data_IF_387902864980
#
_entry.id   IF_387902864980
#
_cell.length_a   1.000
_cell.length_b   1.000
_cell.length_c   1.000
_cell.angle_alpha   90.00
_cell.angle_beta   90.00
_cell.angle_gamma   90.00
#
_symmetry.space_group_name_H-M   'P 1'
#
loop_
_entity.id
_entity.type
_entity.pdbx_description
1 polymer ?
#
# COMPACT_ATOMS: atom_id res chain seq x y z
N UNK A 1 -7.53 2.63 13.01
CA UNK A 1 -8.79 3.25 13.90
C UNK A 1 -7.76 4.57 14.80
N UNK A 2 -8.05 5.76 14.59
CA UNK A 2 -7.73 6.99 14.96
C UNK A 2 -8.87 7.71 16.34
N UNK A 3 -8.33 8.71 17.03
CA UNK A 3 -8.91 9.02 18.27
C UNK A 3 -10.52 9.43 17.79
N UNK A 4 -10.70 10.21 16.60
CA UNK A 4 -12.41 10.46 16.50
C UNK A 4 -13.09 9.28 16.55
N UNK A 5 -12.70 8.26 15.59
CA UNK A 5 -13.54 6.82 15.81
C UNK A 5 -13.93 6.25 16.84
N UNK A 6 -12.49 6.48 17.99
CA UNK A 6 -12.95 5.79 19.24
C UNK A 6 -13.82 6.74 19.72
N UNK A 7 -13.77 7.83 19.78
CA UNK A 7 -14.92 9.06 20.10
C UNK A 7 -16.10 8.34 19.60
N UNK A 8 -16.21 8.71 19.11
CA UNK A 8 -17.44 8.00 18.17
C UNK A 8 -18.25 7.15 18.63
N UNK A 9 -17.36 5.82 18.22
CA UNK A 9 -17.60 4.50 19.07
C UNK A 9 -18.25 4.58 20.64
N UNK A 10 -17.57 5.66 21.23
CA UNK A 10 -17.90 5.81 22.43
C UNK A 10 -19.49 6.38 22.73
N UNK A 11 -19.45 7.33 22.03
CA UNK A 11 -20.76 8.34 21.92
C UNK A 11 -22.38 7.26 21.30
N UNK A 12 -21.29 6.09 20.25
CA UNK A 12 -22.38 5.35 20.01
C UNK A 12 -22.89 4.24 21.56
N UNK A 13 -22.31 4.02 22.72
CA UNK A 13 -22.42 3.41 23.38
C UNK A 13 -21.93 1.89 23.47
N UNK A 14 -20.63 2.09 22.55
CA UNK A 14 -19.61 1.10 22.14
C UNK A 14 -18.87 0.81 23.41
N UNK A 15 -18.70 -0.32 24.17
CA UNK A 15 -17.09 -0.53 24.90
C UNK A 15 -16.35 -1.31 25.11
N UNK A 16 -16.79 -1.93 23.46
CA UNK A 16 -15.69 -2.80 22.96
C UNK A 16 -15.11 -2.70 21.90
N UNK A 17 -14.06 -2.07 21.01
CA UNK A 17 -13.71 -2.16 20.00
C UNK A 17 -13.15 -3.32 19.45
N UNK A 18 -13.47 -3.79 18.41
CA UNK A 18 -12.94 -5.48 18.02
C UNK A 18 -12.22 -4.52 16.57
N UNK A 19 -11.33 -5.63 16.86
CA UNK A 19 -9.63 -5.50 15.52
C UNK A 19 -10.01 -6.56 14.87
N UNK A 20 -9.60 -6.54 13.49
CA UNK A 20 -9.27 -7.71 12.94
C UNK A 20 -7.48 -7.52 13.06
N UNK A 21 -6.96 -8.80 12.52
CA UNK A 21 -5.35 -8.52 12.29
C UNK A 21 -4.63 -7.74 11.51
N UNK A 22 -5.86 -7.18 10.97
CA UNK A 22 -5.52 -5.60 10.08
C UNK A 22 -5.55 -4.37 10.07
N UNK A 23 -6.02 -4.48 11.15
CA UNK A 23 -6.91 -2.98 12.01
C UNK A 23 -5.72 -2.51 12.57
N UNK A 24 -5.00 -1.31 12.28
CA UNK A 24 -4.28 -0.33 12.73
C UNK A 24 -4.87 0.93 13.59
N UNK A 25 -4.18 0.55 14.86
CA UNK A 25 -4.82 1.06 16.05
C UNK A 25 -3.19 2.33 16.45
N UNK A 26 -3.90 3.67 16.01
CA UNK A 26 -2.52 4.94 16.65
C UNK A 26 -2.20 4.74 18.03
N UNK A 27 -1.40 5.39 18.47
CA UNK A 27 -1.03 5.41 19.87
C UNK A 27 -1.89 6.49 20.52
N UNK A 28 -2.32 7.07 19.74
CA UNK A 28 -2.99 8.28 20.54
C UNK A 28 -4.37 7.70 20.43
N UNK A 29 -5.08 7.00 19.26
CA UNK A 29 -6.53 6.32 19.89
C UNK A 29 -6.33 4.76 21.12
N UNK A 30 -5.19 4.12 21.16
CA UNK A 30 -4.89 3.33 22.21
C UNK A 30 -5.32 4.07 23.84
N UNK A 31 -4.54 4.97 23.88
CA UNK A 31 -4.70 6.60 24.73
C UNK A 31 -6.51 6.26 25.14
N UNK A 32 -6.84 6.54 24.32
CA UNK A 32 -8.58 7.01 23.88
C UNK A 32 -9.20 6.17 24.56
N UNK A 33 -8.97 4.94 24.09
CA UNK A 33 -9.48 3.73 24.45
C UNK A 33 -9.77 3.35 25.42
N UNK A 34 -8.16 3.23 26.67
CA UNK A 34 -7.78 3.47 27.96
C UNK A 34 -8.98 4.61 28.56
N UNK A 35 -8.50 5.92 28.25
CA UNK A 35 -8.97 6.74 28.78
C UNK A 35 -10.70 6.88 28.69
N UNK A 36 -11.26 5.94 28.25
CA UNK A 36 -12.69 5.82 27.54
C UNK A 36 -13.07 4.56 28.84
N UNK A 37 -12.09 3.77 28.96
CA UNK A 37 -12.45 2.61 29.66
C UNK A 37 -13.02 1.60 28.86
N UNK A 38 -12.60 1.81 27.46
CA UNK A 38 -13.16 0.58 26.33
C UNK A 38 -11.78 -0.53 26.63
N UNK A 39 -12.74 -1.57 25.93
CA UNK A 39 -11.34 -2.93 25.82
C UNK A 39 -11.62 -3.31 24.28
N UNK A 40 -10.49 -3.85 23.83
CA UNK A 40 -9.55 -4.15 22.51
C UNK A 40 -10.27 -5.55 22.72
N UNK A 41 -10.99 -6.68 21.52
CA UNK A 41 -11.18 -7.76 21.39
C UNK A 41 -10.70 -8.26 19.59
N UNK A 42 -10.07 -8.99 19.74
CA UNK A 42 -9.87 -9.40 18.45
C UNK A 42 -11.16 -10.39 17.72
N UNK A 43 -11.51 -10.11 16.81
CA UNK A 43 -13.10 -10.75 16.07
C UNK A 43 -13.59 -9.76 15.43
N UNK A 44 -15.25 -10.20 15.13
CA UNK A 44 -16.05 -9.70 14.03
C UNK A 44 -16.82 -9.13 15.14
N UNK A 45 -17.55 -7.92 14.97
CA UNK A 45 -18.64 -6.95 16.03
C UNK A 45 -19.66 -8.55 15.55
N UNK A 46 -20.74 -8.65 16.38
CA UNK A 46 -21.50 -9.39 16.36
C UNK A 46 -22.84 -8.40 15.31
N UNK A 47 -23.60 -8.70 14.30
CA UNK A 47 -23.97 -7.81 13.80
C UNK A 47 -25.60 -7.33 14.40
N UNK A 48 -25.14 -6.13 14.36
CA UNK A 48 -27.29 -5.58 14.65
C UNK A 48 -28.16 -5.83 13.74
N UNK A 49 -29.25 -6.34 14.00
CA UNK A 49 -30.04 -6.75 13.16
C UNK A 49 -30.65 -5.37 12.12
N UNK A 50 -30.58 -5.81 11.00
CA UNK A 50 -31.63 -4.96 9.82
C UNK A 50 -32.22 -4.99 9.79
N UNK A 51 -33.23 -3.69 9.82
CA UNK A 51 -34.59 -4.06 9.26
C UNK A 51 -34.60 -3.31 7.51
N UNK A 52 -35.29 -3.54 6.61
CA UNK A 52 -34.89 -3.46 5.58
C UNK A 52 -35.91 -2.17 4.71
N UNK A 53 -34.83 -1.13 4.25
CA UNK A 53 -35.47 -0.55 2.85
C UNK A 53 -35.03 -0.67 1.91
N UNK A 54 -36.16 -0.14 0.83
CA UNK A 54 -36.34 -1.28 -0.69
C UNK A 54 -35.85 -0.43 -1.20
N UNK A 55 -35.42 -0.47 -2.89
CA UNK A 55 -35.85 0.05 -3.91
C UNK A 55 -34.82 0.79 -4.60
N UNK A 56 -33.75 0.82 -5.82
CA UNK A 56 -34.42 0.74 -7.28
C UNK A 56 -33.92 0.03 -8.45
N UNK A 57 -34.02 -0.95 -9.04
CA UNK A 57 -33.46 -1.26 -10.37
C UNK A 57 -32.54 -0.40 -11.29
N UNK A 58 -32.08 -1.28 -11.84
CA UNK A 58 -31.75 -0.84 -13.86
C UNK A 58 -30.88 -1.53 -14.29
N UNK A 59 -31.16 -2.72 -15.02
CA UNK A 59 -30.53 -3.56 -16.03
C UNK A 59 -29.86 -3.06 -16.47
N UNK A 60 -28.90 -2.93 -17.21
CA UNK A 60 -28.68 -2.70 -18.37
C UNK A 60 -27.69 -4.18 -19.45
N UNK A 61 -28.31 -4.89 -20.01
CA UNK A 61 -27.89 -5.95 -20.66
C UNK A 61 -27.22 -5.54 -21.83
N UNK A 62 -26.06 -5.99 -22.08
CA UNK A 62 -25.11 -6.27 -23.30
C UNK A 62 -24.70 -7.12 -23.66
N UNK A 63 -24.89 -7.94 -24.92
CA UNK A 63 -24.33 -9.52 -24.73
C UNK A 63 -23.10 -9.22 -25.64
N UNK A 64 -22.37 -10.09 -24.95
CA UNK A 64 -21.28 -10.72 -26.29
C UNK A 64 -20.63 -12.05 -25.64
N UNK A 65 -20.82 -13.09 -26.77
CA UNK A 65 -20.26 -14.43 -26.65
C UNK A 65 -19.08 -14.85 -25.78
N UNK A 66 -19.74 -16.11 -25.30
CA UNK A 66 -18.96 -17.58 -24.95
C UNK A 66 -17.86 -17.56 -24.73
N UNK A 67 -17.71 -18.04 -23.41
CA UNK A 67 -16.73 -18.74 -22.91
C UNK A 67 -17.35 -20.22 -22.17
N UNK A 68 -17.26 -21.04 -21.71
CA UNK A 68 -17.30 -21.94 -20.26
C UNK A 68 -17.09 -21.34 -19.15
N UNK A 69 -18.55 -21.25 -18.85
CA UNK A 69 -18.84 -20.55 -17.34
C UNK A 69 -18.39 -21.80 -16.47
N UNK A 70 -17.07 -22.33 -15.77
CA UNK A 70 -17.42 -23.11 -14.55
C UNK A 70 -16.90 -22.46 -13.57
N UNK A 71 -18.15 -21.68 -12.42
CA UNK A 71 -17.79 -21.44 -11.52
C UNK A 71 -16.45 -22.02 -10.81
N UNK A 72 -15.49 -21.88 -10.33
CA UNK A 72 -14.79 -22.47 -10.00
C UNK A 72 -14.39 -22.12 -8.72
N UNK A 73 -15.05 -23.18 -7.88
CA UNK A 73 -15.50 -23.06 -6.35
C UNK A 73 -14.20 -22.93 -5.74
N UNK A 74 -13.94 -22.15 -4.11
CA UNK A 74 -12.92 -21.73 -3.33
C UNK A 74 -12.63 -23.32 -3.00
N UNK A 75 -13.23 -24.36 -2.53
CA UNK A 75 -12.77 -25.59 -2.16
C UNK A 75 -12.00 -26.44 -3.60
N UNK A 76 -12.35 -26.13 -4.78
CA UNK A 76 -11.65 -26.80 -5.98
C UNK A 76 -10.13 -26.28 -5.93
N UNK A 77 -10.09 -24.93 -5.47
CA UNK A 77 -8.80 -24.25 -5.71
C UNK A 77 -8.08 -24.12 -4.39
N UNK A 78 -8.57 -24.62 -4.15
CA UNK A 78 -7.68 -24.85 -2.06
C UNK A 78 -7.36 -26.69 -2.14
N UNK A 79 -8.34 -27.39 -2.82
CA UNK A 79 -7.68 -28.89 -3.20
C UNK A 79 -6.89 -28.97 -4.20
N UNK A 80 -6.82 -27.82 -5.01
CA UNK A 80 -5.49 -28.03 -6.11
C UNK A 80 -4.66 -27.25 -5.53
N UNK A 81 -4.63 -26.61 -5.18
CA UNK A 81 -3.13 -25.49 -4.56
C UNK A 81 -2.86 -26.61 -3.41
N UNK A 82 -3.63 -27.51 -2.18
CA UNK A 82 -2.82 -28.30 -1.40
C UNK A 82 -2.50 -29.51 -2.25
N UNK A 83 -3.11 -29.91 -2.87
CA UNK A 83 -2.19 -31.06 -3.82
C UNK A 83 -0.91 -30.86 -5.15
N UNK A 84 -0.86 -29.50 -5.35
CA UNK A 84 0.27 -28.94 -5.85
C UNK A 84 1.25 -28.78 -4.00
N UNK A 85 0.95 -28.35 -3.50
CA UNK A 85 1.92 -27.93 -2.27
C UNK A 85 2.39 -29.26 -1.97
N UNK A 86 1.49 -30.86 -1.75
CA UNK A 86 1.70 -32.08 -1.15
C UNK A 86 2.80 -32.33 -1.98
N UNK A 87 2.66 -32.19 -3.25
CA UNK A 87 3.80 -33.01 -4.87
C UNK A 87 5.13 -31.79 -4.67
N UNK A 88 5.13 -30.96 -3.90
CA UNK A 88 6.08 -30.04 -4.45
C UNK A 88 6.36 -29.24 -5.45
N UNK A 89 5.39 -29.56 -6.58
CA UNK A 89 5.27 -28.73 -7.37
C UNK A 89 5.11 -27.33 -7.40
N UNK A 90 3.87 -26.54 -6.44
CA UNK A 90 3.93 -25.45 -5.93
C UNK A 90 5.39 -24.69 -6.06
N UNK A 91 5.96 -24.88 -5.02
CA UNK A 91 7.42 -24.46 -4.69
C UNK A 91 8.38 -24.28 -6.01
N UNK A 92 8.29 -25.47 -6.95
CA UNK A 92 8.51 -25.17 -8.35
C UNK A 92 8.03 -24.15 -9.28
N UNK A 93 6.99 -23.90 -9.39
CA UNK A 93 6.15 -23.56 -9.94
C UNK A 93 6.07 -21.86 -10.07
N UNK A 94 6.94 -21.97 -8.25
CA UNK A 94 6.70 -20.31 -7.94
C UNK A 94 8.27 -20.06 -8.07
N UNK A 95 9.13 -20.42 -7.88
CA UNK A 95 10.44 -20.90 -8.47
C UNK A 95 10.39 -20.13 -9.91
N UNK A 96 9.94 -21.19 -10.82
CA UNK A 96 9.93 -20.66 -11.96
C UNK A 96 9.23 -19.43 -12.57
N UNK A 97 8.22 -19.10 -11.84
CA UNK A 97 7.33 -18.03 -12.01
C UNK A 97 8.41 -16.91 -11.24
N UNK A 98 9.60 -16.44 -10.91
CA UNK A 98 10.31 -15.83 -10.16
C UNK A 98 10.03 -15.18 -8.64
N UNK A 99 9.46 -15.93 -7.97
CA UNK A 99 8.33 -15.67 -7.11
C UNK A 99 9.33 -15.94 -5.71
N UNK A 100 10.46 -16.74 -5.80
CA UNK A 100 11.86 -17.05 -4.71
C UNK A 100 12.51 -15.45 -4.97
N UNK A 101 12.37 -14.47 -6.13
CA UNK A 101 13.24 -13.83 -6.05
C UNK A 101 12.77 -12.21 -4.63
N UNK A 102 13.36 -12.26 -3.96
CA UNK A 102 13.06 -11.42 -2.80
C UNK A 102 13.57 -9.93 -3.69
N UNK A 103 12.89 -9.24 -3.27
CA UNK A 103 12.67 -7.58 -4.00
C UNK A 103 13.80 -6.58 -3.92
N UNK A 104 14.38 -7.62 -2.64
CA UNK A 104 15.49 -6.68 -1.79
C UNK A 104 16.26 -7.92 -1.01
N UNK A 105 18.14 -7.42 -1.19
CA UNK A 105 18.23 -8.73 -0.25
C UNK A 105 18.62 -7.77 1.52
N UNK A 106 18.61 -8.13 2.50
CA UNK A 106 18.53 -7.84 3.68
C UNK A 106 18.93 -8.54 4.77
N UNK A 107 18.83 -8.06 6.17
CA UNK A 107 19.14 -8.46 6.90
C UNK A 107 18.98 -8.15 8.14
N UNK A 108 18.73 -8.75 8.95
CA UNK A 108 17.56 -8.50 10.40
C UNK A 108 18.20 -9.23 11.50
N UNK A 109 18.13 -8.27 12.60
CA UNK A 109 18.06 -8.71 13.83
C UNK A 109 17.47 -8.68 14.68
N UNK A 110 17.23 -9.68 15.66
CA UNK A 110 16.23 -9.63 17.01
C UNK A 110 15.88 -8.56 17.57
N UNK A 111 16.59 -7.87 17.71
CA UNK A 111 16.53 -6.44 18.53
C UNK A 111 15.95 -5.18 17.35
N UNK A 112 15.53 -5.59 16.23
CA UNK A 112 14.55 -4.58 15.36
C UNK A 112 15.48 -3.93 14.36
N UNK A 113 16.55 -4.39 14.50
CA UNK A 113 16.76 -3.90 13.35
C UNK A 113 16.62 -4.79 11.52
N UNK A 114 17.16 -3.67 10.78
CA UNK A 114 16.74 -4.32 9.59
C UNK A 114 17.78 -3.39 8.89
N UNK A 115 18.85 -4.35 8.06
CA UNK A 115 19.60 -3.67 7.07
C UNK A 115 18.95 -3.71 5.62
N UNK A 116 19.05 -3.09 4.76
CA UNK A 116 19.20 -3.43 3.11
C UNK A 116 19.99 -2.92 2.11
N UNK A 117 20.14 -3.72 1.30
CA UNK A 117 21.15 -4.01 0.57
C UNK A 117 21.04 -3.12 -0.96
N UNK A 118 20.86 -1.67 -0.66
CA UNK A 118 20.42 -0.28 -1.68
C UNK A 118 20.90 -0.80 -3.26
N UNK A 119 21.86 -1.25 -3.50
CA UNK A 119 22.27 -2.24 -4.98
C UNK A 119 21.41 -3.53 -5.25
N UNK A 120 20.40 -4.22 -4.19
CA UNK A 120 19.73 -5.10 -4.65
C UNK A 120 18.80 -5.11 -4.80
N UNK A 121 18.24 -3.88 -4.47
CA UNK A 121 16.74 -3.33 -4.84
C UNK A 121 16.52 -3.07 -6.15
N UNK A 122 15.21 -4.20 -6.27
CA UNK A 122 14.31 -4.29 -7.72
C UNK A 122 13.07 -3.55 -7.39
N UNK A 123 13.18 -2.50 -8.22
CA UNK A 123 11.93 -1.76 -8.00
C UNK A 123 10.87 -2.48 -9.22
N UNK A 124 9.43 -2.10 -9.12
CA UNK A 124 8.31 -2.53 -9.62
C UNK A 124 7.80 -1.45 -10.57
N UNK A 125 7.01 -1.32 -11.53
CA UNK A 125 6.60 0.13 -12.19
C UNK A 125 5.11 0.18 -10.90
N UNK A 126 5.32 1.67 -11.02
CA UNK A 126 4.36 2.76 -10.51
C UNK A 126 3.15 2.59 -11.76
N UNK A 127 1.58 2.39 -11.45
CA UNK A 127 0.82 2.81 -12.27
C UNK A 127 0.92 4.25 -12.26
N UNK A 128 0.76 5.21 -12.96
CA UNK A 128 0.81 6.72 -12.87
C UNK A 128 -0.50 7.04 -13.28
N UNK A 129 -1.84 5.92 -13.59
CA UNK A 129 -2.83 6.27 -14.39
C UNK A 129 -2.63 6.40 -16.24
N UNK A 130 -1.58 6.97 -17.00
CA UNK A 130 -1.33 7.25 -18.08
C UNK A 130 -0.46 5.56 -18.73
N UNK A 131 -1.36 4.97 -19.54
CA UNK A 131 -0.53 3.69 -20.11
C UNK A 131 0.98 3.97 -21.19
N UNK A 132 0.82 5.41 -21.68
CA UNK A 132 2.66 5.88 -22.61
C UNK A 132 3.06 5.98 -21.41
N UNK A 133 2.97 6.23 -20.28
CA UNK A 133 4.13 6.29 -19.40
C UNK A 133 4.79 4.97 -18.22
N UNK A 134 4.09 3.79 -18.43
CA UNK A 134 4.77 2.51 -18.43
C UNK A 134 5.71 2.60 -18.62
N UNK A 135 6.38 1.51 -17.38
CA UNK A 135 7.77 1.54 -16.93
C UNK A 135 8.54 2.69 -16.67
N UNK A 136 8.26 3.93 -16.62
CA UNK A 136 9.08 5.22 -16.97
C UNK A 136 9.46 5.53 -15.14
N UNK A 137 8.03 5.30 -14.43
CA UNK A 137 8.35 5.49 -13.28
C UNK A 137 8.26 4.23 -12.73
N UNK A 138 9.07 3.73 -11.63
CA UNK A 138 9.07 2.44 -11.15
C UNK A 138 9.61 3.11 -9.49
N UNK A 139 9.45 2.06 -8.75
CA UNK A 139 9.14 2.48 -7.17
C UNK A 139 9.43 1.03 -6.60
N UNK A 140 9.82 0.92 -4.96
CA UNK A 140 9.83 -0.14 -4.36
C UNK A 140 9.94 0.27 -2.34
N UNK A 141 8.49 0.06 -2.07
CA UNK A 141 9.03 -0.04 -0.51
C UNK A 141 9.92 -1.14 -0.17
N UNK A 142 10.45 -0.32 0.34
CA UNK A 142 11.36 -1.37 1.43
C UNK A 142 11.17 -1.12 3.07
N UNK A 143 10.43 -0.31 3.89
CA UNK A 143 9.90 -0.40 4.97
C UNK A 143 8.54 -0.08 4.72
N UNK A 144 8.00 -0.92 5.60
CA UNK A 144 6.49 -1.16 5.62
C UNK A 144 5.78 -1.69 6.81
N UNK A 145 4.51 -1.62 6.76
CA UNK A 145 3.90 -2.85 7.49
C UNK A 145 4.29 -3.98 7.97
N UNK A 146 4.74 -4.87 7.03
CA UNK A 146 5.94 -6.65 7.19
C UNK A 146 6.87 -6.00 8.29
N UNK A 147 7.22 -4.42 8.73
CA UNK A 147 8.50 -4.28 9.16
C UNK A 147 7.72 -4.02 11.01
N UNK A 148 6.07 -3.35 11.01
CA UNK A 148 5.54 -3.37 12.01
C UNK A 148 5.88 -1.95 12.02
N UNK A 149 6.04 -0.81 10.74
CA UNK A 149 6.37 0.26 10.68
C UNK A 149 5.25 0.88 10.72
N UNK A 150 5.01 2.48 11.19
CA UNK A 150 4.43 2.88 11.16
C UNK A 150 5.00 4.28 9.88
N UNK A 151 6.01 3.94 9.17
CA UNK A 151 6.61 4.87 8.54
C UNK A 151 6.48 3.86 7.37
N UNK A 152 6.50 4.66 5.81
CA UNK A 152 6.52 3.15 4.28
C UNK A 152 7.78 4.20 4.18
N UNK A 153 8.34 3.92 3.84
CA UNK A 153 10.01 4.27 3.01
C UNK A 153 10.34 3.18 2.00
N UNK A 154 11.37 4.36 0.66
CA UNK A 154 11.48 3.01 -0.18
C UNK A 154 12.27 3.75 -1.36
N UNK A 155 12.54 3.39 -2.63
CA UNK A 155 13.21 3.68 -3.39
C UNK A 155 12.17 3.84 -4.66
N UNK A 156 12.04 5.40 -5.13
CA UNK A 156 11.58 6.01 -7.12
C UNK A 156 12.70 6.15 -7.20
N UNK A 157 12.73 5.75 -9.05
CA UNK A 157 13.01 6.28 -9.88
C UNK A 157 12.33 6.71 -10.76
N UNK A 158 12.24 7.93 -11.68
CA UNK A 158 11.62 8.60 -12.98
C UNK A 158 12.15 8.81 -13.66
N UNK A 159 11.87 8.20 -15.06
CA UNK A 159 13.14 8.43 -16.01
C UNK A 159 11.93 9.04 -17.26
N UNK A 160 13.03 10.52 -17.33
CA UNK A 160 11.96 11.61 -18.73
C UNK A 160 10.77 11.44 -18.74
N UNK A 161 10.22 11.84 -17.69
CA UNK A 161 8.38 11.61 -17.84
C UNK A 161 7.89 12.68 -16.81
N UNK A 162 6.52 13.04 -17.40
CA UNK A 162 5.87 13.76 -15.91
C UNK A 162 4.37 13.20 -15.72
N UNK A 163 4.12 13.51 -14.29
CA UNK A 163 3.20 12.30 -13.73
C UNK A 163 2.20 13.39 -13.00
N UNK A 164 0.94 13.37 -12.78
CA UNK A 164 0.26 14.12 -12.15
C UNK A 164 0.35 13.13 -10.81
N UNK A 165 0.52 13.84 -9.39
CA UNK A 165 0.55 13.34 -8.20
C UNK A 165 -0.46 13.63 -6.79
N UNK A 166 -1.31 13.13 -6.61
CA UNK A 166 -2.09 13.63 -5.29
C UNK A 166 -2.05 12.74 -3.93
N UNK A 167 -0.92 14.13 -2.95
CA UNK A 167 -0.57 13.53 -1.86
C UNK A 167 -1.62 12.89 -0.77
N UNK A 168 -1.11 11.43 -0.36
CA UNK A 168 -2.34 10.50 0.56
C UNK A 168 -1.90 10.86 2.09
N UNK A 169 -0.27 11.27 2.36
CA UNK A 169 0.19 11.27 3.09
C UNK A 169 1.18 12.09 3.23
N UNK A 170 1.78 12.69 4.19
CA UNK A 170 2.77 13.14 4.17
C UNK A 170 4.10 12.65 3.89
N UNK A 171 5.04 13.34 2.84
CA UNK A 171 6.18 12.83 2.32
C UNK A 171 7.61 13.47 2.09
N UNK A 172 8.97 13.11 2.79
CA UNK A 172 9.64 13.08 2.69
C UNK A 172 10.77 12.32 1.34
N UNK A 173 11.11 13.39 0.24
CA UNK A 173 12.20 12.39 -0.14
C UNK A 173 13.37 13.04 -0.53
N UNK A 174 14.82 12.47 -0.52
CA UNK A 174 16.44 12.44 -0.39
C UNK A 174 16.29 12.15 -2.03
N UNK A 175 17.17 13.05 -2.69
CA UNK A 175 17.50 12.96 -4.03
C UNK A 175 18.71 11.90 -4.05
N UNK A 176 18.96 11.07 -4.76
CA UNK A 176 20.34 9.78 -4.49
C UNK A 176 20.94 10.30 -5.88
N UNK A 177 20.36 10.65 -7.09
CA UNK A 177 21.00 11.01 -8.31
C UNK A 177 20.18 11.08 -9.63
N UNK A 178 20.44 11.96 -10.34
CA UNK A 178 19.91 12.60 -10.96
C UNK A 178 19.40 14.42 -10.38
N UNK A 179 18.23 14.52 -11.50
CA UNK A 179 17.42 15.61 -11.07
C UNK A 179 15.73 14.87 -11.09
N UNK A 180 15.05 15.36 -9.70
CA UNK A 180 13.58 15.30 -9.82
C UNK A 180 12.88 16.65 -9.64
N UNK A 181 11.81 16.93 -10.41
CA UNK A 181 11.08 18.51 -10.52
C UNK A 181 9.86 17.83 -9.82
N UNK A 182 9.52 19.04 -8.99
CA UNK A 182 7.82 19.04 -8.66
C UNK A 182 7.25 20.32 -9.16
N UNK A 183 6.36 20.03 -9.45
CA UNK A 183 5.17 20.95 -10.35
C UNK A 183 4.10 21.20 -9.14
N UNK A 184 3.85 22.80 -8.62
CA UNK A 184 3.03 23.01 -7.63
C UNK A 184 2.52 24.19 -8.17
N UNK A 185 1.41 24.15 -8.05
CA UNK A 185 0.07 25.29 -9.35
C UNK A 185 1.26 26.00 -10.25
N UNK A 186 1.69 25.38 -10.60
CA UNK A 186 2.66 25.72 -12.11
C UNK A 186 3.96 26.20 -11.90
N UNK A 187 4.08 26.23 -10.68
CA UNK A 187 5.43 26.70 -10.16
C UNK A 187 6.48 24.97 -10.13
N UNK A 188 7.63 25.36 -11.07
CA UNK A 188 8.45 24.78 -11.00
C UNK A 188 9.90 24.31 -10.07
N UNK A 189 10.13 23.59 -9.20
CA UNK A 189 11.05 22.68 -8.32
C UNK A 189 11.78 21.98 -8.66
N UNK A 190 13.17 22.36 -8.81
CA UNK A 190 13.86 21.42 -8.93
C UNK A 190 15.13 20.76 -7.95
N UNK A 191 15.16 19.26 -7.85
CA UNK A 191 15.66 18.92 -6.45
C UNK A 191 16.58 17.94 -7.44
N UNK A 192 18.24 18.40 -6.78
CA UNK A 192 19.25 17.25 -7.63
C UNK A 192 20.32 16.64 -6.27
N UNK A 193 20.60 15.84 -6.82
CA UNK A 193 21.63 14.68 -6.13
C UNK A 193 22.07 15.92 -4.62
N UNK A 194 21.73 15.05 -3.34
CA UNK A 194 21.80 15.59 -2.08
C UNK A 194 20.59 16.39 -1.73
N UNK A 195 20.11 16.95 -2.61
CA UNK A 195 18.60 18.03 -1.73
C UNK A 195 17.43 17.27 -1.33
N UNK A 196 16.42 17.84 -0.34
CA UNK A 196 15.79 17.23 0.27
C UNK A 196 14.23 17.91 -0.14
N UNK A 197 13.27 17.74 -0.11
CA UNK A 197 12.12 18.26 -0.27
C UNK A 197 11.27 17.45 0.87
N UNK A 198 10.44 18.05 1.10
CA UNK A 198 8.79 17.43 2.26
C UNK A 198 7.56 18.35 1.26
N UNK A 199 6.94 17.83 1.37
CA UNK A 199 5.52 17.59 0.85
C UNK A 199 4.41 16.99 1.67
N UNK A 200 3.48 17.79 1.99
CA UNK A 200 2.15 17.54 3.19
C UNK A 200 1.24 17.11 2.47
N UNK A 201 0.49 16.45 3.13
CA UNK A 201 -0.54 15.63 2.73
C UNK A 201 -1.70 16.55 2.56
N UNK A 202 -2.29 16.18 0.88
CA UNK A 202 -3.60 16.70 0.27
C UNK A 202 -3.06 17.65 -0.70
N UNK A 203 -1.61 17.65 -0.68
CA UNK A 203 -0.96 18.14 -2.47
C UNK A 203 -1.37 17.70 -3.57
N UNK A 204 -1.98 18.67 -4.36
CA UNK A 204 -1.72 18.84 -6.34
C UNK A 204 -0.54 18.86 -6.31
N UNK A 205 0.41 18.07 -7.42
CA UNK A 205 1.68 18.36 -8.07
C UNK A 205 1.67 17.73 -8.88
N UNK A 206 3.05 17.75 -9.77
CA UNK A 206 2.91 16.81 -10.79
C UNK A 206 4.77 16.38 -10.50
N UNK A 207 5.15 15.59 -10.43
CA UNK A 207 6.38 15.19 -10.49
C UNK A 207 6.73 14.97 -11.65
N UNK A 208 8.22 15.22 -11.87
CA UNK A 208 8.60 14.69 -13.11
C UNK A 208 10.53 14.73 -13.08
N UNK A 209 11.00 13.94 -14.48
CA UNK A 209 12.40 13.90 -14.22
C UNK A 209 12.88 14.46 -15.59
N UNK A 210 14.06 14.97 -15.90
CA UNK A 210 14.77 14.93 -17.19
C UNK A 210 16.22 14.59 -17.39
N UNK A 211 15.68 12.95 -17.83
CA UNK A 211 16.44 11.94 -18.12
C UNK A 211 16.02 10.88 -16.82
N UNK A 212 17.07 9.84 -16.05
CA UNK A 212 17.01 9.28 -14.59
C UNK A 212 16.81 10.53 -13.76
N UNK A 213 16.05 10.38 -13.01
CA UNK A 213 16.20 10.70 -11.36
C UNK A 213 16.14 9.87 -10.73
N UNK A 214 16.26 9.65 -9.47
CA UNK A 214 16.88 8.12 -8.17
C UNK A 214 16.41 9.18 -6.87
N UNK A 215 15.42 9.03 -6.08
CA UNK A 215 15.59 9.49 -4.87
C UNK A 215 14.92 8.27 -3.60
N UNK A 216 15.06 8.53 -2.37
CA UNK A 216 14.64 7.74 -1.39
C UNK A 216 13.26 8.46 -0.73
N UNK A 217 12.36 8.22 -0.50
CA UNK A 217 11.23 8.51 -0.02
C UNK A 217 11.02 7.87 1.38
N UNK A 218 9.86 8.58 2.09
CA UNK A 218 9.43 8.70 3.40
C UNK A 218 8.21 8.98 3.53
N UNK A 219 7.11 8.43 3.70
CA UNK A 219 5.46 8.81 3.78
C UNK A 219 5.26 8.51 5.55
N UNK A 220 4.61 9.14 6.23
CA UNK A 220 3.94 8.72 7.20
C UNK A 220 2.30 9.48 7.52
#
# INVERSE_FOLDING_TARGET
>A
IDVAAVNEMKANGQSIVYTDGNTLLTPAAMDAINANGMTIEEGTCPAAKETPSASCCQEHKTAAAGAPEGEVSADLIFKVLSSLSKSGLLNDMLAACGADSKPYEAEYDPAGFKLIRGSSVRTEVLDTGDPAQAGKVNYREIIGADDRSSIAAGIITIDDVNFGWETECQEIYYIISGCITVTIDGKVYEAKAGDVFFIKKGIKCAFGAKGLGKAFYATY
#
